data_IF_416502168757
#
_entry.id   IF_416502168757
#
_cell.length_a   1.000
_cell.length_b   1.000
_cell.length_c   1.000
_cell.angle_alpha   90.00
_cell.angle_beta   90.00
_cell.angle_gamma   90.00
#
_symmetry.space_group_name_H-M   'P 1'
#
loop_
_entity.id
_entity.type
_entity.pdbx_description
1 polymer ?
#
# COMPACT_ATOMS: atom_id res chain seq x y z
N UNK A 1 -21.96 8.96 -18.89
CA UNK A 1 -21.50 7.80 -17.59
C UNK A 1 -20.24 9.03 -17.30
N UNK A 2 -20.79 9.01 -15.72
CA UNK A 2 -19.97 9.81 -14.44
C UNK A 2 -18.75 8.67 -14.28
N UNK A 3 -17.34 8.60 -14.68
CA UNK A 3 -16.93 8.03 -14.13
C UNK A 3 -16.06 8.60 -12.77
N UNK A 4 -16.47 7.51 -11.69
CA UNK A 4 -15.42 7.67 -10.46
C UNK A 4 -14.27 6.65 -10.71
N UNK A 5 -13.37 7.69 -9.62
CA UNK A 5 -11.73 7.19 -9.62
C UNK A 5 -11.07 8.14 -8.38
N UNK A 6 -10.53 7.34 -7.49
CA UNK A 6 -9.52 7.85 -6.89
C UNK A 6 -8.45 7.57 -6.55
N UNK A 7 -7.29 8.38 -6.39
CA UNK A 7 -5.81 8.44 -6.69
C UNK A 7 -5.72 8.62 -4.64
N UNK A 8 -4.95 7.33 -3.96
CA UNK A 8 -5.17 7.28 -2.76
C UNK A 8 -3.07 7.47 -2.68
N UNK A 9 -2.90 8.29 -1.05
CA UNK A 9 -1.15 8.24 -1.28
C UNK A 9 -1.47 8.03 0.37
N UNK A 10 -0.71 6.82 0.78
CA UNK A 10 -0.52 6.63 2.25
C UNK A 10 1.29 6.44 2.71
N UNK A 11 1.72 6.90 3.69
CA UNK A 11 3.05 6.37 4.27
C UNK A 11 2.73 5.83 5.79
N UNK A 12 3.26 4.68 5.72
CA UNK A 12 3.81 4.11 7.35
C UNK A 12 4.91 3.58 7.16
N UNK A 13 5.67 4.20 8.30
CA UNK A 13 6.98 4.04 9.35
C UNK A 13 6.93 3.68 9.99
N UNK A 14 7.62 2.38 10.26
CA UNK A 14 7.76 1.32 11.22
C UNK A 14 8.67 0.13 11.23
N UNK A 15 9.62 -0.27 12.52
CA UNK A 15 10.32 -1.40 12.49
C UNK A 15 9.98 -2.26 12.55
N UNK A 16 9.75 -3.83 11.43
CA UNK A 16 9.21 -4.57 11.78
C UNK A 16 9.48 -5.44 10.45
N UNK A 17 8.08 -6.57 10.09
CA UNK A 17 8.49 -7.48 9.12
C UNK A 17 7.24 -7.16 8.53
N UNK A 18 6.28 -6.64 8.48
CA UNK A 18 4.84 -5.84 8.09
C UNK A 18 4.31 -4.48 8.41
N UNK A 19 4.13 -4.02 6.86
CA UNK A 19 3.57 -2.15 7.10
C UNK A 19 1.88 -2.84 6.60
N UNK A 20 0.66 -1.99 7.33
CA UNK A 20 -0.44 -1.99 6.79
C UNK A 20 -0.77 -0.58 6.33
N UNK A 21 -1.17 -0.09 5.30
CA UNK A 21 -1.96 1.03 4.87
C UNK A 21 -3.34 1.34 5.24
N UNK A 22 -4.31 1.65 5.67
CA UNK A 22 -5.36 1.45 5.56
C UNK A 22 -5.99 2.63 4.59
N UNK A 23 -6.59 2.46 3.52
CA UNK A 23 -7.06 3.24 2.94
C UNK A 23 -8.27 3.52 2.87
N UNK A 24 -9.39 2.60 3.42
CA UNK A 24 -10.99 3.15 3.81
C UNK A 24 -11.48 4.47 4.33
N UNK A 25 -11.10 4.90 4.52
CA UNK A 25 -11.45 6.70 4.89
C UNK A 25 -11.55 7.23 3.92
N UNK A 26 -10.43 6.95 2.79
CA UNK A 26 -10.51 7.93 1.06
C UNK A 26 -11.06 7.36 0.60
N UNK A 27 -11.28 5.82 -0.07
CA UNK A 27 -11.46 5.23 -1.04
C UNK A 27 -12.93 4.89 -0.74
N UNK A 28 -13.68 5.56 -2.19
CA UNK A 28 -14.98 5.73 -2.39
C UNK A 28 -15.76 4.15 -2.89
N UNK A 29 -14.86 3.39 -3.00
CA UNK A 29 -15.30 1.70 -3.44
C UNK A 29 -14.76 0.63 -2.69
N UNK A 30 -15.59 -0.27 -2.29
CA UNK A 30 -15.01 -1.08 -1.33
C UNK A 30 -14.46 -1.85 -1.77
N UNK A 31 -13.48 -2.07 -1.73
CA UNK A 31 -12.45 -3.49 -2.41
C UNK A 31 -12.17 -3.65 -3.80
N UNK A 32 -12.01 -2.04 -4.48
CA UNK A 32 -12.14 -2.06 -5.70
C UNK A 32 -10.67 -1.23 -6.19
N UNK A 33 -9.38 -1.98 -5.38
CA UNK A 33 -8.76 -1.27 -5.58
C UNK A 33 -8.19 -1.94 -6.92
N UNK A 34 -7.50 -1.26 -7.99
CA UNK A 34 -7.16 -1.63 -9.20
C UNK A 34 -5.80 -1.36 -9.44
N UNK A 35 -5.03 -0.55 -9.05
CA UNK A 35 -3.18 -0.63 -9.23
C UNK A 35 -2.76 -0.12 -7.99
N UNK A 36 -1.75 -1.05 -7.41
CA UNK A 36 -1.25 -0.31 -5.97
C UNK A 36 0.44 -0.63 -6.79
N UNK A 37 0.93 0.84 -6.18
CA UNK A 37 2.25 1.11 -6.56
C UNK A 37 2.76 1.47 -5.17
N UNK A 38 3.82 0.72 -4.85
CA UNK A 38 4.28 1.03 -3.70
C UNK A 38 6.25 0.90 -3.78
N UNK A 39 6.44 1.60 -2.59
CA UNK A 39 8.43 2.21 -2.56
C UNK A 39 8.57 1.93 -0.90
N UNK A 40 9.45 1.05 -0.59
CA UNK A 40 10.34 0.34 0.32
C UNK A 40 11.30 1.47 0.57
N UNK A 41 11.41 2.19 1.30
CA UNK A 41 13.01 2.62 1.81
C UNK A 41 13.34 2.44 3.12
N UNK A 42 14.22 1.06 3.25
CA UNK A 42 14.94 0.86 4.71
C UNK A 42 16.02 1.94 4.97
N UNK A 43 16.32 2.30 6.06
CA UNK A 43 17.09 3.18 6.45
C UNK A 43 18.79 2.55 6.81
N UNK A 44 18.88 1.71 6.39
CA UNK A 44 19.75 0.29 7.00
C UNK A 44 20.90 -0.14 5.58
N UNK A 45 21.91 -0.72 5.83
CA UNK A 45 22.89 -1.32 4.82
C UNK A 45 22.00 -2.67 4.42
N UNK A 46 20.80 -3.09 4.57
CA UNK A 46 20.27 -4.26 4.39
C UNK A 46 19.07 -4.17 3.36
N UNK A 47 19.35 -5.03 2.07
CA UNK A 47 18.24 -5.40 1.45
C UNK A 47 17.12 -6.35 1.41
N UNK A 48 16.13 -6.03 2.33
CA UNK A 48 15.14 -6.89 2.89
C UNK A 48 14.62 -7.27 1.40
N UNK A 49 14.27 -8.69 0.93
CA UNK A 49 13.07 -9.18 0.14
C UNK A 49 11.67 -8.97 0.73
N UNK A 50 11.04 -7.67 0.15
CA UNK A 50 9.75 -7.50 0.16
C UNK A 50 8.70 -7.88 -0.96
N UNK A 51 7.50 -8.08 -0.56
CA UNK A 51 6.71 -8.24 -1.51
C UNK A 51 5.03 -7.49 -0.98
N UNK A 52 4.40 -6.92 -1.90
CA UNK A 52 2.88 -7.09 -1.76
C UNK A 52 2.22 -8.17 -1.31
N UNK A 53 1.60 -8.29 -0.04
CA UNK A 53 0.96 -9.71 0.58
C UNK A 53 -0.48 -9.63 0.31
N UNK A 54 -1.23 -8.23 0.55
CA UNK A 54 -2.77 -8.45 0.48
C UNK A 54 -2.80 -6.56 0.14
N UNK A 55 -4.31 -6.77 -0.64
CA UNK A 55 -5.01 -5.31 -0.92
C UNK A 55 -6.76 -5.31 -0.62
N UNK A 56 -6.47 -6.27 0.59
CA UNK A 56 -8.24 -6.94 0.44
C UNK A 56 -8.83 -5.40 1.44
N UNK A 57 -10.13 -5.24 1.46
CA UNK A 57 -10.84 -4.52 2.64
C UNK A 57 -10.43 -3.01 2.55
N UNK A 58 -9.71 -2.97 1.60
CA UNK A 58 -9.23 -1.09 1.48
C UNK A 58 -7.72 -1.43 1.81
N UNK A 59 -7.14 -2.21 2.27
CA UNK A 59 -6.04 -2.06 3.48
C UNK A 59 -4.65 -2.73 2.13
N UNK A 60 -3.35 -2.37 2.05
CA UNK A 60 -2.30 -2.54 1.38
C UNK A 60 -1.49 -3.06 2.67
N UNK A 61 -0.79 -4.58 2.52
CA UNK A 61 -0.74 -4.86 3.56
C UNK A 61 1.21 -5.84 2.17
N UNK A 62 2.46 -4.86 3.19
CA UNK A 62 3.74 -5.11 2.39
C UNK A 62 4.30 -5.93 3.50
N UNK A 63 4.82 -7.11 3.27
CA UNK A 63 6.19 -7.68 3.49
C UNK A 63 7.32 -8.10 4.07
N UNK A 64 8.37 -8.05 4.31
CA UNK A 64 9.67 -8.41 4.64
C UNK A 64 10.19 -9.40 4.93
N UNK A 65 10.64 -10.50 4.35
CA UNK A 65 11.89 -11.24 4.91
C UNK A 65 12.63 -11.64 6.51
N UNK A 66 12.77 -10.20 6.92
CA UNK A 66 13.85 -9.16 7.61
C UNK A 66 13.23 -7.79 8.52
N UNK A 67 13.18 -8.69 10.01
CA UNK A 67 12.57 -6.93 10.25
C UNK A 67 13.43 -6.00 10.23
N UNK A 68 13.12 -4.51 9.60
CA UNK A 68 14.13 -3.46 9.51
C UNK A 68 13.18 -2.35 9.68
N UNK A 69 13.54 -1.31 10.33
CA UNK A 69 13.40 0.48 10.19
C UNK A 69 13.19 0.58 8.94
N UNK A 70 12.20 0.79 8.14
CA UNK A 70 11.63 0.97 6.64
C UNK A 70 10.04 2.09 7.04
N UNK A 71 10.56 3.00 5.90
CA UNK A 71 8.92 4.14 5.43
C UNK A 71 8.54 3.38 4.31
N UNK A 72 7.29 2.63 4.52
CA UNK A 72 6.47 2.29 2.87
C UNK A 72 5.90 3.24 2.93
N UNK A 73 5.92 3.92 1.57
CA UNK A 73 5.03 4.82 0.70
C UNK A 73 4.03 3.79 -0.17
N UNK A 74 2.90 4.06 0.14
CA UNK A 74 1.88 3.57 -1.16
C UNK A 74 0.82 4.59 -1.82
N UNK A 75 0.74 4.13 -2.89
CA UNK A 75 -0.05 4.96 -3.91
C UNK A 75 -1.38 3.61 -4.86
N UNK A 76 -2.46 3.76 -4.06
CA UNK A 76 -3.71 3.11 -4.50
C UNK A 76 -4.70 3.97 -5.68
N UNK A 77 -4.66 3.19 -6.63
CA UNK A 77 -5.54 3.96 -7.45
C UNK A 77 -7.10 2.68 -7.70
N UNK A 78 -8.14 3.51 -7.67
CA UNK A 78 -9.64 3.03 -7.64
C UNK A 78 -10.33 3.31 -9.09
N UNK A 79 -11.13 2.86 -9.56
CA UNK A 79 -11.85 3.19 -10.49
C UNK A 79 -12.50 2.16 -11.57
N UNK A 80 -13.58 2.63 -11.65
CA UNK A 80 -14.48 1.78 -12.69
C UNK A 80 -14.39 2.69 -14.03
N UNK A 81 -13.78 2.33 -14.98
CA UNK A 81 -13.56 2.23 -16.44
C UNK A 81 -14.63 1.35 -17.16
N UNK A 82 -16.24 2.16 -17.19
CA UNK A 82 -16.77 0.89 -17.63
C UNK A 82 -16.86 1.31 -19.63
#
# INVERSE_FOLDING_TARGET
MNLKATVARGSVKGNGTSWTVDFSPVLLFPNLINHVQYSLSSGGATFPRHALRNVSGNRVVIESDIAVPASVFVTVEQGSAS
#
